data_IF_369219551688
#
_entry.id   IF_369219551688
#
_cell.length_a   1.000
_cell.length_b   1.000
_cell.length_c   1.000
_cell.angle_alpha   90.00
_cell.angle_beta   90.00
_cell.angle_gamma   90.00
#
_symmetry.space_group_name_H-M   'P 1'
#
loop_
_entity.id
_entity.type
_entity.pdbx_description
1 polymer ?
#
# COMPACT_ATOMS: atom_id res chain seq x y z
N UNK A 1 41.22 -20.76 32.18
CA UNK A 1 40.61 -21.61 31.82
C UNK A 1 40.18 -21.29 30.33
N UNK A 2 39.91 -22.07 29.52
CA UNK A 2 39.82 -21.55 27.91
C UNK A 2 37.66 -21.43 27.79
N UNK A 3 37.90 -20.55 27.28
CA UNK A 3 36.52 -20.05 26.96
C UNK A 3 36.12 -20.51 26.03
N UNK A 4 35.06 -21.54 26.07
CA UNK A 4 34.42 -22.23 24.61
C UNK A 4 33.69 -21.60 24.26
N UNK A 5 34.25 -20.71 23.08
CA UNK A 5 33.15 -19.93 22.12
C UNK A 5 32.50 -21.01 20.91
N UNK A 6 31.01 -21.40 21.87
CA UNK A 6 30.11 -21.92 20.93
C UNK A 6 29.77 -21.18 19.48
N UNK A 7 30.69 -21.58 19.02
CA UNK A 7 29.88 -21.24 17.29
C UNK A 7 28.84 -22.59 17.03
N UNK A 8 27.64 -21.68 16.71
CA UNK A 8 26.79 -21.96 16.48
C UNK A 8 26.71 -22.13 15.19
N UNK A 9 26.54 -22.93 14.05
CA UNK A 9 26.94 -22.89 12.55
C UNK A 9 25.61 -22.24 12.35
N UNK A 10 25.99 -20.97 11.63
CA UNK A 10 24.86 -20.09 11.19
C UNK A 10 23.85 -21.21 10.03
N UNK A 11 23.03 -21.44 10.78
CA UNK A 11 21.63 -22.09 9.75
C UNK A 11 21.49 -20.94 8.47
N UNK A 12 21.15 -21.11 7.45
CA UNK A 12 21.10 -21.11 6.40
C UNK A 12 20.06 -19.96 6.37
N UNK A 13 20.13 -18.50 6.81
CA UNK A 13 19.37 -17.47 6.96
C UNK A 13 18.81 -18.05 5.60
N UNK A 14 17.99 -17.63 5.12
CA UNK A 14 17.58 -17.44 3.96
C UNK A 14 18.20 -16.05 3.26
N UNK A 15 18.98 -15.55 2.30
CA UNK A 15 19.36 -14.31 1.69
C UNK A 15 18.05 -12.72 1.94
N UNK A 16 17.91 -12.19 2.74
CA UNK A 16 16.90 -11.50 2.79
C UNK A 16 16.78 -10.81 1.21
N UNK A 17 15.86 -10.83 0.98
CA UNK A 17 15.70 -10.36 -0.73
C UNK A 17 16.17 -8.82 -0.42
N UNK A 18 17.39 -8.80 -0.99
CA UNK A 18 17.91 -7.21 -0.96
C UNK A 18 17.73 -6.41 -2.55
N UNK A 19 16.76 -5.29 -1.77
CA UNK A 19 16.48 -4.31 -2.60
C UNK A 19 17.15 -3.24 -3.48
N UNK A 20 18.25 -3.51 -4.31
CA UNK A 20 19.13 -2.82 -4.56
C UNK A 20 19.13 -1.21 -4.55
N UNK A 21 18.19 -1.09 -5.27
CA UNK A 21 17.60 0.50 -5.80
C UNK A 21 16.17 0.73 -4.84
N UNK A 22 15.87 2.12 -5.17
CA UNK A 22 15.40 2.87 -4.74
C UNK A 22 14.99 4.19 -5.42
N UNK A 23 13.50 4.66 -6.18
CA UNK A 23 13.54 6.06 -6.64
C UNK A 23 13.11 7.27 -5.17
N UNK A 24 14.00 8.31 -5.57
CA UNK A 24 13.30 9.58 -4.74
C UNK A 24 12.49 10.22 -5.48
N UNK A 25 11.10 10.92 -4.71
CA UNK A 25 10.65 12.02 -5.71
C UNK A 25 10.66 13.58 -4.58
N UNK A 26 10.72 14.20 -5.61
CA UNK A 26 10.87 15.56 -4.81
C UNK A 26 9.59 16.30 -5.03
N UNK A 27 8.83 16.93 -3.66
CA UNK A 27 8.01 17.19 -3.83
C UNK A 27 8.40 18.87 -4.58
N UNK A 28 9.10 19.47 -5.09
CA UNK A 28 9.59 20.68 -5.60
C UNK A 28 9.71 20.33 -7.38
N UNK A 29 9.49 18.79 -7.89
CA UNK A 29 9.51 18.86 -8.88
C UNK A 29 8.26 18.06 -9.28
N UNK A 30 8.18 17.49 -10.59
CA UNK A 30 6.71 16.94 -10.64
C UNK A 30 7.40 15.01 -11.03
N UNK A 31 8.03 14.85 -10.30
CA UNK A 31 8.85 13.41 -10.22
C UNK A 31 7.47 12.55 -9.86
N UNK A 32 7.02 11.59 -11.21
CA UNK A 32 6.44 10.80 -10.96
C UNK A 32 6.70 9.32 -11.83
N UNK A 33 6.28 7.88 -11.45
CA UNK A 33 6.34 7.15 -12.27
C UNK A 33 5.44 7.15 -12.97
N UNK A 34 5.17 6.49 -13.84
CA UNK A 34 3.95 6.76 -15.22
C UNK A 34 4.06 4.96 -15.91
N UNK A 35 2.92 4.59 -15.93
CA UNK A 35 2.83 2.89 -17.12
C UNK A 35 1.40 2.96 -17.39
N UNK A 36 1.40 2.81 -18.99
CA UNK A 36 0.78 2.62 -19.67
C UNK A 36 0.52 1.19 -19.83
N UNK A 37 -0.47 0.37 -19.78
CA UNK A 37 -0.57 -1.23 -20.00
C UNK A 37 -1.15 -1.37 -21.57
N UNK A 38 -0.53 -2.71 -21.87
CA UNK A 38 -0.95 -2.81 -23.35
C UNK A 38 -2.14 -3.58 -23.45
N UNK A 39 -3.05 -3.90 -22.04
CA UNK A 39 -4.23 -4.90 -22.30
C UNK A 39 -4.68 -4.41 -20.72
N UNK A 40 -5.84 -4.12 -20.32
CA UNK A 40 -6.83 -4.00 -19.02
C UNK A 40 -6.67 -5.49 -18.70
N UNK A 41 -5.72 -5.29 -17.26
CA UNK A 41 -5.84 -6.50 -16.25
C UNK A 41 -6.91 -7.03 -15.71
N UNK A 42 -6.90 -7.86 -14.44
CA UNK A 42 -8.27 -8.13 -13.66
C UNK A 42 -8.81 -6.96 -12.61
N UNK A 43 -9.57 -6.22 -13.67
CA UNK A 43 -10.29 -5.20 -12.54
C UNK A 43 -10.80 -6.05 -11.03
N UNK A 44 -10.98 -7.07 -10.79
CA UNK A 44 -11.84 -7.15 -9.87
C UNK A 44 -10.69 -7.93 -8.52
N UNK A 45 -9.79 -8.51 -9.05
CA UNK A 45 -8.83 -8.86 -8.09
C UNK A 45 -7.28 -8.76 -8.85
N UNK A 46 -6.82 -7.71 -8.10
CA UNK A 46 -5.07 -7.69 -7.84
C UNK A 46 -4.50 -7.25 -6.23
N UNK A 47 -3.40 -6.93 -6.18
CA UNK A 47 -2.68 -6.85 -5.02
C UNK A 47 -1.50 -6.22 -5.83
N UNK A 48 -1.39 -4.62 -4.78
CA UNK A 48 -0.21 -3.47 -4.85
C UNK A 48 0.59 -3.99 -3.48
N UNK A 49 2.00 -3.93 -3.46
CA UNK A 49 2.67 -4.23 -2.52
C UNK A 49 3.79 -3.16 -2.95
N UNK A 50 4.21 -2.39 -2.11
CA UNK A 50 5.37 -1.65 -2.14
C UNK A 50 6.26 -1.20 -0.67
N UNK A 51 7.52 -0.48 -0.94
CA UNK A 51 8.13 -0.24 0.11
C UNK A 51 8.03 1.46 0.19
N UNK A 52 7.70 1.81 1.17
CA UNK A 52 7.58 3.75 1.33
C UNK A 52 8.40 3.64 2.58
N UNK A 53 9.22 5.47 2.30
CA UNK A 53 9.58 5.71 3.14
C UNK A 53 9.55 7.13 3.33
N UNK A 54 8.78 7.80 3.81
CA UNK A 54 8.05 9.51 3.71
C UNK A 54 8.84 10.16 4.58
N UNK A 55 9.36 11.58 4.18
CA UNK A 55 9.89 12.70 4.49
C UNK A 55 9.11 13.47 5.11
N UNK A 56 7.97 13.86 4.69
CA UNK A 56 7.10 15.03 4.71
C UNK A 56 6.18 14.87 5.87
N UNK A 57 5.35 15.66 6.54
CA UNK A 57 4.14 15.58 6.99
C UNK A 57 2.99 16.48 6.16
N UNK A 58 3.11 16.02 4.88
CA UNK A 58 1.97 16.66 4.07
C UNK A 58 0.67 16.14 4.35
N UNK A 59 -0.19 17.12 4.30
CA UNK A 59 -1.71 16.42 3.91
C UNK A 59 -2.36 15.65 3.50
N UNK A 60 -1.47 15.74 2.15
CA UNK A 60 -1.92 14.83 1.07
C UNK A 60 -0.45 13.95 0.46
N UNK A 61 -0.17 13.03 0.43
CA UNK A 61 0.92 12.55 -0.56
C UNK A 61 0.55 11.08 -1.01
N UNK A 62 0.03 12.00 -3.06
CA UNK A 62 -0.10 10.81 -3.57
C UNK A 62 0.86 9.39 -3.69
N UNK A 63 0.74 8.27 -3.88
CA UNK A 63 1.63 7.08 -3.81
C UNK A 63 1.19 6.23 -5.25
N UNK A 64 -0.26 6.03 -5.44
CA UNK A 64 -0.57 5.87 -6.32
C UNK A 64 -1.88 6.35 -6.94
N UNK A 65 -2.34 6.30 -8.27
CA UNK A 65 -3.36 7.15 -8.86
C UNK A 65 -3.64 6.30 -9.89
N UNK A 66 -4.78 5.84 -10.17
CA UNK A 66 -5.29 5.15 -12.16
C UNK A 66 -6.51 5.79 -12.28
N UNK A 67 -6.17 6.86 -13.06
CA UNK A 67 -7.99 7.87 -13.15
C UNK A 67 -8.36 7.56 -14.98
N UNK A 68 -9.11 7.26 -15.11
CA UNK A 68 -10.00 7.24 -16.47
C UNK A 68 -9.92 8.98 -16.73
N UNK A 69 -10.18 9.18 -15.69
CA UNK A 69 -10.87 11.39 -15.97
C UNK A 69 -10.64 11.64 -14.80
N UNK A 70 -11.87 12.82 -14.47
CA UNK A 70 -11.52 13.39 -13.09
C UNK A 70 -12.73 12.79 -11.73
N UNK A 71 -13.51 11.79 -12.76
CA UNK A 71 -14.67 11.46 -12.35
C UNK A 71 -14.48 9.79 -11.82
N UNK A 72 -13.36 9.35 -12.41
CA UNK A 72 -13.11 7.68 -12.02
C UNK A 72 -11.88 7.53 -12.24
N UNK A 73 -11.56 7.21 -10.39
CA UNK A 73 -10.42 7.42 -10.17
C UNK A 73 -10.44 5.88 -8.82
N UNK A 74 -9.37 5.21 -8.62
CA UNK A 74 -8.54 4.36 -7.70
C UNK A 74 -7.36 5.42 -7.07
N UNK A 75 -7.23 5.92 -5.78
CA UNK A 75 -6.10 6.17 -5.45
C UNK A 75 -5.54 5.48 -3.85
N UNK A 76 -4.18 5.73 -4.08
CA UNK A 76 -3.77 5.43 -2.77
C UNK A 76 -2.98 6.87 -2.45
N UNK A 77 -3.20 7.16 -0.88
CA UNK A 77 -2.36 8.12 -0.68
C UNK A 77 -2.40 8.15 0.98
N UNK A 78 -1.23 8.87 1.54
CA UNK A 78 -0.97 9.46 3.23
C UNK A 78 -2.14 10.91 3.28
N UNK A 79 -3.20 10.42 4.20
CA UNK A 79 -4.25 11.42 4.44
C UNK A 79 -3.35 12.04 6.08
N UNK A 80 -2.21 12.43 6.28
CA UNK A 80 -2.25 13.15 7.98
C UNK A 80 -1.28 12.18 8.67
N UNK A 81 -0.63 11.25 8.08
CA UNK A 81 0.31 10.24 8.18
C UNK A 81 -0.45 8.65 8.02
N UNK A 82 -1.82 8.62 7.80
CA UNK A 82 -2.88 7.52 7.60
C UNK A 82 -2.67 7.11 6.21
N UNK A 83 -2.31 5.69 5.79
CA UNK A 83 -2.60 4.98 4.88
C UNK A 83 -4.11 5.19 4.10
N UNK A 84 -4.55 5.59 3.22
CA UNK A 84 -5.28 5.63 2.92
C UNK A 84 -5.89 5.21 1.19
N UNK A 85 -6.90 4.24 0.63
CA UNK A 85 -6.84 3.55 -0.34
C UNK A 85 -8.74 3.92 -0.68
N UNK A 86 -9.15 4.47 -1.82
CA UNK A 86 -10.52 5.16 -1.87
C UNK A 86 -10.77 4.71 -3.53
N UNK A 87 -11.51 4.54 -3.80
CA UNK A 87 -12.19 4.82 -5.09
C UNK A 87 -13.33 5.74 -5.45
N UNK A 88 -13.39 6.57 -6.54
CA UNK A 88 -14.37 7.27 -6.47
C UNK A 88 -14.78 7.02 -8.29
N UNK A 89 -15.93 6.65 -8.92
CA UNK A 89 -16.62 6.75 -9.92
C UNK A 89 -18.39 7.38 -9.86
N UNK A 90 -18.03 8.97 -9.85
CA UNK A 90 -19.10 9.37 -9.92
C UNK A 90 -19.69 9.69 -8.73
N UNK A 91 -18.98 8.89 -7.88
CA UNK A 91 -19.47 9.01 -6.20
C UNK A 91 -18.18 8.06 -5.59
N UNK A 92 -18.30 8.22 -4.30
CA UNK A 92 -17.14 7.03 -3.51
C UNK A 92 -17.90 5.64 -3.88
N UNK A 93 -17.18 4.74 -3.51
CA UNK A 93 -17.35 3.63 -4.17
C UNK A 93 -17.00 2.66 -2.96
N UNK A 94 -15.75 3.12 -3.13
CA UNK A 94 -14.90 2.34 -1.68
C UNK A 94 -13.98 3.61 -0.77
N UNK A 95 -13.79 3.19 0.27
CA UNK A 95 -12.71 3.89 1.21
C UNK A 95 -12.19 3.23 2.81
N UNK A 96 -10.88 3.04 2.47
CA UNK A 96 -10.36 2.41 3.93
C UNK A 96 -9.09 3.02 4.21
N UNK A 97 -9.22 3.90 5.38
CA UNK A 97 -8.29 5.16 6.15
C UNK A 97 -7.43 4.02 7.45
N UNK A 98 -6.75 3.63 7.06
CA UNK A 98 -5.99 3.14 8.42
C UNK A 98 -6.55 4.08 9.54
N UNK A 99 -6.59 3.36 11.30
CA UNK A 99 -6.64 4.47 12.15
C UNK A 99 -5.02 4.30 12.59
N UNK A 100 -4.08 3.72 12.59
CA UNK A 100 -2.80 3.68 12.31
C UNK A 100 -1.81 4.78 11.28
N UNK A 101 -0.88 5.34 12.16
CA UNK A 101 -0.03 6.63 12.07
C UNK A 101 0.97 6.30 11.06
N UNK A 102 1.87 6.46 9.94
CA UNK A 102 3.06 6.27 9.37
C UNK A 102 3.89 7.02 9.42
N UNK A 103 4.14 7.84 10.58
CA UNK A 103 5.32 9.13 10.57
C UNK A 103 6.41 9.20 11.14
N UNK A 104 7.39 7.84 11.01
CA UNK A 104 8.72 8.10 11.26
C UNK A 104 9.16 8.33 9.80
N UNK A 105 10.08 9.76 9.90
CA UNK A 105 10.68 9.48 8.43
C UNK A 105 11.85 8.90 8.57
N UNK A 106 12.36 8.06 9.06
CA UNK A 106 13.53 7.02 9.52
C UNK A 106 12.85 5.69 9.17
N UNK A 107 11.42 5.38 9.03
CA UNK A 107 11.54 4.04 8.91
C UNK A 107 11.10 3.75 7.19
N UNK A 108 11.28 2.23 6.99
CA UNK A 108 10.90 1.94 5.75
C UNK A 108 9.54 1.18 6.04
N UNK A 109 8.93 1.54 5.62
CA UNK A 109 7.26 0.78 5.52
C UNK A 109 7.09 0.05 4.23
N UNK A 110 6.69 -1.45 4.50
CA UNK A 110 5.86 -2.51 3.80
C UNK A 110 4.91 -2.49 3.72
N UNK A 111 4.03 -2.19 2.12
CA UNK A 111 2.64 -2.12 2.54
C UNK A 111 2.43 -3.23 1.36
N UNK A 112 0.91 -3.55 1.65
CA UNK A 112 -0.12 -4.94 0.79
C UNK A 112 -1.12 -4.30 0.86
N UNK A 113 -1.58 -4.22 -0.44
CA UNK A 113 -3.40 -3.84 -0.34
C UNK A 113 -4.04 -4.82 -1.40
N UNK A 114 -4.46 -6.27 -0.50
CA UNK A 114 -4.96 -7.12 -1.36
C UNK A 114 -6.83 -6.65 -1.67
N UNK A 115 -7.04 -6.13 -2.98
CA UNK A 115 -8.42 -6.22 -3.60
C UNK A 115 -8.65 -7.54 -4.12
N UNK A 116 -10.26 -7.62 -4.08
CA UNK A 116 -10.87 -8.85 -4.43
C UNK A 116 -12.44 -8.98 -3.96
N UNK A 117 -13.21 -8.00 -5.01
CA UNK A 117 -14.25 -8.09 -5.07
C UNK A 117 -15.45 -9.08 -4.87
N UNK A 118 -14.51 -10.64 -5.69
CA UNK A 118 -15.43 -11.26 -5.57
C UNK A 118 -16.15 -12.18 -4.41
N UNK A 119 -15.24 -12.06 -3.25
CA UNK A 119 -15.33 -12.09 -1.80
C UNK A 119 -16.62 -11.75 -1.55
N UNK A 120 -18.00 -12.69 -0.63
CA UNK A 120 -19.62 -12.34 -0.43
C UNK A 120 -19.08 -11.37 0.62
N UNK A 121 -18.52 -11.47 1.82
CA UNK A 121 -17.75 -10.84 3.17
C UNK A 121 -17.70 -9.50 2.17
N UNK A 122 -18.05 -8.19 3.30
CA UNK A 122 -17.62 -6.97 2.75
C UNK A 122 -16.39 -6.72 2.93
N UNK A 123 -15.91 -7.26 4.27
CA UNK A 123 -14.23 -6.91 4.99
C UNK A 123 -13.70 -7.51 4.22
N UNK A 124 -13.75 -8.67 3.42
CA UNK A 124 -12.55 -9.65 2.79
C UNK A 124 -12.21 -9.07 1.57
N UNK A 125 -13.39 -8.29 0.82
CA UNK A 125 -13.41 -7.63 -0.62
C UNK A 125 -11.41 -6.38 -0.52
N UNK A 126 -11.58 -6.17 0.70
CA UNK A 126 -9.98 -5.05 0.64
C UNK A 126 -9.47 -5.37 1.95
N UNK A 127 -8.24 -5.55 2.06
CA UNK A 127 -7.38 -5.79 3.24
C UNK A 127 -6.15 -4.98 2.64
N UNK A 128 -5.77 -4.41 3.85
CA UNK A 128 -4.76 -3.81 3.77
C UNK A 128 -3.66 -3.98 5.07
N UNK A 129 -2.56 -4.31 4.67
CA UNK A 129 -1.34 -4.95 5.63
C UNK A 129 -0.31 -3.64 5.77
N UNK A 130 0.05 -3.56 7.08
CA UNK A 130 1.61 -3.06 7.21
C UNK A 130 2.63 -4.03 7.73
N UNK A 131 3.96 -3.93 7.05
CA UNK A 131 4.98 -4.43 8.07
C UNK A 131 4.57 -6.43 7.81
N UNK A 132 3.85 -6.41 7.39
CA UNK A 132 3.30 -7.96 7.35
C UNK A 132 2.04 -7.92 8.19
N UNK A 133 1.56 -6.72 9.16
CA UNK A 133 0.49 -7.13 10.08
C UNK A 133 -0.94 -6.69 9.55
N UNK A 134 -1.87 -7.72 9.23
CA UNK A 134 -3.13 -6.85 8.90
C UNK A 134 -3.56 -5.94 9.39
N UNK A 135 -4.70 -4.32 9.12
CA UNK A 135 -4.87 -3.44 9.77
C UNK A 135 -6.33 -4.48 9.26
N UNK A 136 -6.91 -4.20 10.60
CA UNK A 136 -8.44 -4.76 10.97
C UNK A 136 -8.90 -3.05 11.69
N UNK A 137 -8.65 -1.82 11.89
CA UNK A 137 -9.77 -0.98 12.23
C UNK A 137 -8.86 0.13 11.33
N UNK A 138 -10.02 1.18 10.96
CA UNK A 138 -9.73 2.16 9.90
C UNK A 138 -11.06 3.04 10.43
N UNK A 139 -10.34 4.46 10.43
CA UNK A 139 -11.04 5.84 10.57
C UNK A 139 -12.64 5.99 9.59
N UNK A 140 -12.01 5.68 8.57
CA UNK A 140 -13.24 5.38 7.01
C UNK A 140 -12.92 4.36 6.64
N UNK A 141 -14.30 3.68 6.48
CA UNK A 141 -14.52 2.41 6.60
C UNK A 141 -16.05 2.05 5.62
N UNK A 142 -15.40 1.85 4.03
CA UNK A 142 -16.70 1.81 3.26
C UNK A 142 -15.96 0.75 1.72
N UNK A 143 -16.74 -0.77 2.01
CA UNK A 143 -16.09 -2.03 0.83
C UNK A 143 -16.82 -1.75 -0.03
N UNK A 144 -16.17 -1.99 -0.98
CA UNK A 144 -17.01 -1.85 -2.64
C UNK A 144 -18.22 -3.26 -2.80
N UNK A 145 -18.93 -3.04 -3.63
CA UNK A 145 -19.99 -3.83 -3.51
C UNK A 145 -19.44 -5.57 -4.53
N UNK A 146 -20.04 -6.57 -3.67
CA UNK A 146 -19.57 -7.41 -4.79
C UNK A 146 -19.59 -7.49 -6.08
N UNK A 147 -18.64 -8.36 -6.63
CA UNK A 147 -17.90 -7.88 -8.09
C UNK A 147 -17.91 -6.32 -8.41
N UNK A 148 -17.40 -5.97 -8.17
CA UNK A 148 -17.16 -4.51 -8.66
C UNK A 148 -16.13 -4.53 -9.34
N UNK A 149 -15.54 -3.59 -10.28
CA UNK A 149 -14.55 -3.47 -11.06
C UNK A 149 -14.31 -2.13 -10.78
N UNK A 150 -12.79 -1.76 -10.68
CA UNK A 150 -12.07 -0.83 -10.76
C UNK A 150 -12.12 -0.15 -12.35
#
# INVERSE_FOLDING_TARGET
MPINSFLYPAKNVPVAYEVANSCRFNSGSTDHLDRTFGSAGNRRTFTVSFWLKTTTKQTYNAIFDAAQDGSNSDDMYFHTGRLNFSGYYGSTQFILRTTAKYRDPNAWYHFVVAFDTTQSTASNRIKIYANGVQETTFDDETYPSQNFQT
#
